data_IF_038098811608
#
_entry.id   IF_038098811608
#
_cell.length_a   1.000
_cell.length_b   1.000
_cell.length_c   1.000
_cell.angle_alpha   90.00
_cell.angle_beta   90.00
_cell.angle_gamma   90.00
#
_symmetry.space_group_name_H-M   'P 1'
#
loop_
_entity.id
_entity.type
_entity.pdbx_description
1 polymer ?
#
# COMPACT_ATOMS: atom_id res chain seq x y z
N UNK A 1 10.31 3.73 -32.26
CA UNK A 1 9.15 4.04 -31.11
C UNK A 1 9.10 5.51 -31.34
N UNK A 2 8.24 6.20 -31.20
CA UNK A 2 8.11 7.66 -31.03
C UNK A 2 7.77 8.04 -29.65
N UNK A 3 9.61 8.79 -29.51
CA UNK A 3 10.16 9.37 -28.22
C UNK A 3 8.69 10.04 -26.93
N UNK A 4 7.85 10.56 -28.03
CA UNK A 4 6.74 11.31 -27.32
C UNK A 4 5.51 10.13 -26.56
N UNK A 5 5.60 9.02 -27.15
CA UNK A 5 4.71 8.31 -26.58
C UNK A 5 5.38 7.63 -25.98
N UNK A 6 6.17 7.17 -25.38
CA UNK A 6 7.00 6.58 -24.22
C UNK A 6 7.15 7.49 -22.78
N UNK A 7 7.12 8.91 -23.41
CA UNK A 7 7.41 9.96 -22.07
C UNK A 7 5.90 10.21 -21.53
N UNK A 8 5.02 9.89 -22.27
CA UNK A 8 3.45 10.29 -22.14
C UNK A 8 3.01 8.76 -20.85
N UNK A 9 3.51 7.64 -21.89
CA UNK A 9 3.37 6.66 -21.24
C UNK A 9 3.85 6.56 -19.56
N UNK A 10 4.77 6.74 -19.28
CA UNK A 10 6.13 6.89 -17.86
C UNK A 10 4.98 8.06 -17.14
N UNK A 11 4.48 8.89 -17.54
CA UNK A 11 3.61 10.02 -16.61
C UNK A 11 2.42 9.52 -16.18
N UNK A 12 1.84 8.65 -17.22
CA UNK A 12 0.05 8.20 -17.23
C UNK A 12 0.53 7.11 -16.06
N UNK A 13 1.72 6.43 -16.21
CA UNK A 13 1.63 5.06 -15.26
C UNK A 13 2.52 5.91 -13.68
N UNK A 14 3.52 6.77 -13.64
CA UNK A 14 3.24 7.19 -12.01
C UNK A 14 2.70 7.69 -11.73
N UNK A 15 1.58 8.19 -12.45
CA UNK A 15 0.24 8.88 -12.05
C UNK A 15 -0.68 7.74 -11.07
N UNK A 16 -0.64 6.63 -12.09
CA UNK A 16 -1.36 5.36 -11.61
C UNK A 16 -1.00 4.94 -10.32
N UNK A 17 0.41 4.64 -10.61
CA UNK A 17 1.16 3.90 -9.47
C UNK A 17 0.56 4.83 -7.94
N UNK A 18 1.02 6.47 -7.91
CA UNK A 18 0.58 7.11 -6.90
C UNK A 18 -0.79 7.09 -6.32
N UNK A 19 -2.17 6.94 -7.02
CA UNK A 19 -3.20 6.64 -7.09
C UNK A 19 -3.56 5.18 -6.12
N UNK A 20 -3.00 4.09 -7.12
CA UNK A 20 -3.34 2.81 -6.01
C UNK A 20 -2.80 2.64 -4.97
N UNK A 21 -1.04 3.10 -4.80
CA UNK A 21 -0.83 3.41 -3.58
C UNK A 21 -1.65 4.01 -2.58
N UNK A 22 -2.07 5.27 -2.71
CA UNK A 22 -3.29 6.15 -1.72
C UNK A 22 -4.16 5.09 -1.27
N UNK A 23 -4.79 4.23 -2.79
CA UNK A 23 -6.18 3.42 -2.29
C UNK A 23 -5.68 2.56 -1.29
N UNK A 24 -4.53 1.45 -1.53
CA UNK A 24 -4.19 0.54 -1.06
C UNK A 24 -3.57 1.32 0.69
N UNK A 25 -3.49 2.30 0.94
CA UNK A 25 -3.27 2.67 2.76
C UNK A 25 -4.18 3.03 3.04
N UNK A 26 -5.43 3.85 2.53
CA UNK A 26 -6.12 4.03 2.84
C UNK A 26 -7.36 2.83 2.95
N UNK A 27 -7.57 1.56 1.90
CA UNK A 27 -8.00 0.06 2.34
C UNK A 27 -7.42 -0.42 3.57
N UNK A 28 -6.11 -0.49 3.92
CA UNK A 28 -5.14 -1.16 4.51
C UNK A 28 -5.79 -0.36 6.11
N UNK A 29 -5.80 0.57 6.07
CA UNK A 29 -6.68 1.64 7.67
C UNK A 29 -7.75 0.92 7.58
N UNK A 30 -8.65 1.00 7.40
CA UNK A 30 -10.12 0.60 7.31
C UNK A 30 -10.04 -1.13 7.60
N UNK A 31 -9.33 -1.82 7.08
CA UNK A 31 -8.53 -2.86 7.23
C UNK A 31 -8.66 -3.37 8.59
N UNK A 32 -7.48 -2.67 9.19
CA UNK A 32 -6.60 -2.45 10.56
C UNK A 32 -7.66 -1.77 11.89
N UNK A 33 -8.36 -1.28 11.31
CA UNK A 33 -9.21 -1.07 12.02
C UNK A 33 -10.49 -1.57 12.54
N UNK A 34 -10.75 -2.70 11.33
CA UNK A 34 -12.29 -3.72 11.57
C UNK A 34 -11.43 -4.48 12.18
N UNK A 35 -9.76 -5.11 12.18
CA UNK A 35 -9.37 -5.90 12.49
C UNK A 35 -9.55 -5.63 14.16
N UNK A 36 -8.95 -4.82 14.78
CA UNK A 36 -8.68 -4.25 15.81
C UNK A 36 -10.22 -4.26 16.58
N UNK A 37 -11.05 -3.82 15.51
CA UNK A 37 -12.49 -4.05 16.16
C UNK A 37 -13.11 -5.64 16.77
N UNK A 38 -12.52 -6.39 15.51
CA UNK A 38 -13.16 -8.34 15.55
C UNK A 38 -11.98 -8.65 16.97
N UNK A 39 -10.58 -8.02 17.23
CA UNK A 39 -10.08 -9.06 17.76
C UNK A 39 -10.51 -7.90 19.55
N UNK A 40 -11.00 -6.42 19.90
CA UNK A 40 -11.50 -6.33 20.85
C UNK A 40 -12.70 -6.83 21.12
N UNK A 41 -14.19 -7.74 20.43
CA UNK A 41 -14.74 -7.22 20.58
C UNK A 41 -15.97 -8.72 20.18
N UNK A 42 -15.53 -9.38 19.32
CA UNK A 42 -15.68 -10.41 18.94
C UNK A 42 -14.41 -11.81 19.21
N UNK A 43 -14.78 -11.97 20.00
CA UNK A 43 -13.51 -12.84 20.62
C UNK A 43 -13.54 -14.64 20.67
N UNK A 44 -13.96 -14.98 19.34
CA UNK A 44 -14.36 -16.29 18.53
C UNK A 44 -12.79 -16.55 18.69
N UNK A 45 -12.97 -17.99 18.42
CA UNK A 45 -11.69 -18.98 18.56
C UNK A 45 -10.70 -18.70 17.45
N UNK A 46 -9.59 -17.76 17.58
CA UNK A 46 -9.51 -17.16 16.36
C UNK A 46 -8.72 -17.91 15.69
N UNK A 47 -8.99 -18.20 14.35
CA UNK A 47 -8.07 -19.15 13.37
C UNK A 47 -6.79 -18.47 13.16
N UNK A 48 -6.14 -19.46 12.54
CA UNK A 48 -4.94 -19.27 12.81
C UNK A 48 -4.83 -18.51 10.89
N UNK A 49 -5.30 -19.12 10.13
CA UNK A 49 -5.72 -18.30 8.42
C UNK A 49 -5.99 -16.66 8.77
N UNK A 50 -6.79 -16.18 9.81
CA UNK A 50 -6.95 -14.88 9.97
C UNK A 50 -5.96 -13.64 10.42
N UNK A 51 -4.68 -14.10 11.32
CA UNK A 51 -3.50 -13.63 11.25
C UNK A 51 -2.54 -14.02 10.26
N UNK A 52 -2.22 -14.98 9.76
CA UNK A 52 -1.46 -14.78 8.33
C UNK A 52 -2.29 -13.90 7.55
N UNK A 53 -3.34 -13.70 7.29
CA UNK A 53 -4.07 -13.18 6.06
C UNK A 53 -3.38 -11.68 6.58
N UNK A 54 -3.61 -11.05 8.17
CA UNK A 54 -3.03 -9.78 8.66
C UNK A 54 -1.55 -9.54 8.43
N UNK A 55 -0.80 -10.82 8.55
CA UNK A 55 0.97 -10.59 8.95
C UNK A 55 0.67 -10.27 6.68
N UNK A 56 0.16 -11.12 6.42
CA UNK A 56 0.37 -10.64 4.67
C UNK A 56 0.05 -9.42 4.24
N UNK A 57 -1.26 -9.21 4.72
CA UNK A 57 -1.53 -7.71 4.37
C UNK A 57 -0.41 -6.43 4.89
N UNK A 58 -0.43 -6.50 6.36
CA UNK A 58 1.05 -5.77 6.62
C UNK A 58 2.50 -5.78 5.92
N UNK A 59 2.40 -6.93 5.86
CA UNK A 59 3.88 -7.06 4.86
C UNK A 59 3.71 -6.12 3.63
N UNK A 60 2.70 -6.66 3.20
CA UNK A 60 2.31 -6.04 1.52
C UNK A 60 2.31 -4.25 2.10
N UNK A 61 1.65 -3.89 3.20
CA UNK A 61 1.74 -2.37 3.34
C UNK A 61 3.46 -2.05 3.69
N UNK A 62 3.77 -3.00 3.93
CA UNK A 62 5.62 -2.59 4.62
C UNK A 62 6.23 -2.45 3.27
N UNK A 63 6.10 -3.38 2.07
CA UNK A 63 7.06 -3.57 1.01
C UNK A 63 6.36 -2.54 0.34
N UNK A 64 5.20 -2.22 -0.10
CA UNK A 64 4.63 -1.34 -1.52
C UNK A 64 4.34 0.33 -1.22
N UNK A 65 4.57 0.42 0.24
CA UNK A 65 4.14 1.53 1.21
C UNK A 65 5.83 2.00 1.53
N UNK A 66 6.42 1.68 2.53
CA UNK A 66 7.31 1.99 3.19
C UNK A 66 8.70 1.61 2.72
N UNK A 67 8.77 0.45 1.75
CA UNK A 67 9.91 -0.03 0.92
C UNK A 67 10.24 0.76 -0.45
N UNK A 68 9.20 1.40 -0.42
CA UNK A 68 8.99 2.80 -1.93
C UNK A 68 10.07 4.01 -1.43
N UNK A 69 11.06 4.03 -1.35
CA UNK A 69 12.08 4.81 -1.23
C UNK A 69 12.35 5.78 -1.90
N UNK A 70 10.85 5.89 -2.58
CA UNK A 70 10.79 7.25 -3.72
C UNK A 70 10.49 8.02 -3.81
N UNK A 71 9.84 8.53 -2.02
CA UNK A 71 8.88 9.48 -1.72
C UNK A 71 9.46 10.54 -0.48
N UNK A 72 10.63 10.16 0.07
CA UNK A 72 11.22 10.98 0.88
C UNK A 72 12.85 11.48 0.35
N UNK A 73 12.53 12.76 -0.46
CA UNK A 73 13.91 13.12 -0.50
C UNK A 73 14.88 12.57 -1.58
N UNK A 74 14.51 12.64 -2.79
CA UNK A 74 15.66 13.10 -3.69
C UNK A 74 15.32 15.17 -3.79
N UNK A 75 15.25 15.58 -2.54
CA UNK A 75 15.12 17.27 -2.35
C UNK A 75 16.44 17.72 -3.38
N UNK A 76 15.98 18.18 -4.55
CA UNK A 76 16.69 19.52 -5.05
C UNK A 76 18.09 19.69 -5.02
N UNK A 77 18.72 18.62 -5.56
CA UNK A 77 20.14 19.41 -5.92
C UNK A 77 20.56 20.17 -6.67
N UNK A 78 20.91 21.39 -5.88
CA UNK A 78 21.47 22.92 -5.90
C UNK A 78 21.91 22.91 -7.70
#
# INVERSE_FOLDING_TARGET
MNKNFADEYKRVMIVIVLWTRRIYVVAFNVYAWYWLYRQIFIRQSTDFEEYFLWAFTTFGMYFFVLDSKGIFLESKKK
#
